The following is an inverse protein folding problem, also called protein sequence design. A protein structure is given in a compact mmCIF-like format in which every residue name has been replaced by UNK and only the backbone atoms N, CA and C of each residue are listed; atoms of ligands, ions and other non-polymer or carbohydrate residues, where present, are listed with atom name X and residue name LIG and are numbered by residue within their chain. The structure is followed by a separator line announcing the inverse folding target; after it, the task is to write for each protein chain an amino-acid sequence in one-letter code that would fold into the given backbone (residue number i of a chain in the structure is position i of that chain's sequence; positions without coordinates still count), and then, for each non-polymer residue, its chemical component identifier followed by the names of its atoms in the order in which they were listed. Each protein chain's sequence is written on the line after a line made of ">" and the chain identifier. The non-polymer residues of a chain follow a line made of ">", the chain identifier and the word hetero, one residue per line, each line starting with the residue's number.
data_IF_035753761127
#
_entry.id   IF_035753761127
#
_cell.length_a   1.000
_cell.length_b   1.000
_cell.length_c   1.000
_cell.angle_alpha   90.00
_cell.angle_beta   90.00
_cell.angle_gamma   90.00
#
_symmetry.space_group_name_H-M   'P 1'
#
loop_
_entity.id
_entity.type
_entity.pdbx_description
1 polymer ?
#
# COMPACT_ATOMS: atom_id res chain seq x y z
N UNK A 1 -22.19 21.86 22.90
CA UNK A 1 -22.16 21.91 21.05
C UNK A 1 -21.46 20.67 21.04
N UNK A 2 -21.93 19.43 20.51
CA UNK A 2 -20.84 18.32 20.17
C UNK A 2 -20.28 19.16 18.95
N UNK A 3 -19.13 19.35 19.40
CA UNK A 3 -18.12 19.29 17.74
C UNK A 3 -18.37 17.94 17.40
N UNK A 4 -19.00 17.67 15.91
CA UNK A 4 -18.97 16.73 15.04
C UNK A 4 -17.35 16.67 14.26
N UNK A 5 -16.01 16.03 14.69
CA UNK A 5 -15.19 15.99 14.47
C UNK A 5 -15.48 15.76 13.09
N UNK A 6 -14.51 16.35 12.14
CA UNK A 6 -14.38 15.57 10.64
C UNK A 6 -13.51 14.75 10.54
N UNK A 7 -14.22 13.48 10.25
CA UNK A 7 -13.04 12.50 10.52
C UNK A 7 -11.67 12.23 9.23
N UNK A 8 -10.58 12.30 9.84
CA UNK A 8 -9.36 12.63 8.97
C UNK A 8 -8.84 11.36 8.31
N UNK A 9 -9.30 11.23 6.84
CA UNK A 9 -9.06 10.17 5.93
C UNK A 9 -8.06 10.54 5.56
N UNK A 10 -7.26 8.76 5.23
CA UNK A 10 -5.90 8.49 4.50
C UNK A 10 -5.58 7.94 3.71
N UNK A 11 -5.01 7.89 2.32
CA UNK A 11 -5.12 7.13 1.24
C UNK A 11 -3.49 6.41 1.33
N UNK A 12 -3.37 5.01 1.53
CA UNK A 12 -2.38 4.33 1.10
C UNK A 12 -2.17 3.96 -0.15
N UNK A 13 -1.59 4.28 -1.42
CA UNK A 13 -1.81 3.78 -2.51
C UNK A 13 -0.88 2.52 -2.70
N UNK A 14 -0.32 1.45 -3.08
CA UNK A 14 0.30 0.84 -3.94
C UNK A 14 0.07 0.30 -5.11
N UNK A 15 0.97 -0.65 -5.65
CA UNK A 15 0.27 -2.03 -6.66
C UNK A 15 0.44 -2.97 -6.33
N UNK A 16 0.93 -3.19 -4.90
CA UNK A 16 0.43 -4.29 -3.85
C UNK A 16 0.35 -5.60 -4.50
N UNK A 17 1.45 -5.92 -5.48
CA UNK A 17 2.02 -7.17 -6.60
C UNK A 17 2.76 -7.99 -6.28
N UNK A 18 3.01 -8.50 -5.22
CA UNK A 18 1.46 -8.98 -4.37
C UNK A 18 2.23 -8.23 -2.79
N UNK A 19 0.75 -8.41 -1.79
CA UNK A 19 1.25 -7.42 -0.57
C UNK A 19 2.52 -8.31 0.24
N UNK A 20 3.21 -7.57 1.03
CA UNK A 20 4.31 -7.67 1.66
C UNK A 20 3.88 -7.34 3.20
N UNK A 21 5.30 -8.23 3.75
CA UNK A 21 4.47 -8.42 5.97
C UNK A 21 6.00 -6.73 5.76
N UNK A 22 6.01 -5.96 4.75
CA UNK A 22 6.52 -4.18 4.64
C UNK A 22 5.26 -3.54 4.39
N UNK A 23 4.40 -3.99 4.07
CA UNK A 23 3.74 -3.24 3.79
C UNK A 23 2.22 -3.18 4.62
N UNK A 24 2.08 -4.08 5.05
CA UNK A 24 1.55 -4.53 6.41
C UNK A 24 1.77 -3.79 7.41
N UNK A 25 2.88 -3.80 7.79
CA UNK A 25 3.49 -2.90 8.63
C UNK A 25 3.59 -1.03 8.34
N UNK A 26 3.21 -1.13 7.25
CA UNK A 26 3.06 0.72 6.74
C UNK A 26 1.67 0.53 6.67
N UNK A 27 0.99 -0.41 6.39
CA UNK A 27 -0.82 -0.23 6.72
C UNK A 27 -0.96 0.00 8.27
N UNK A 28 -0.53 -0.98 9.01
CA UNK A 28 -0.67 -0.52 10.46
C UNK A 28 -0.13 0.82 10.89
N UNK A 29 0.80 1.44 10.91
CA UNK A 29 1.57 2.62 11.24
C UNK A 29 0.45 3.85 10.56
N UNK A 30 0.34 3.82 9.17
CA UNK A 30 -0.84 4.95 8.57
C UNK A 30 -2.16 5.10 9.60
N UNK A 31 -2.72 3.53 9.61
CA UNK A 31 -3.89 3.16 10.05
C UNK A 31 -3.73 4.22 11.57
N UNK A 32 -2.87 4.25 12.54
CA UNK A 32 -2.69 5.09 14.00
C UNK A 32 -2.68 6.64 13.66
N UNK A 33 -2.51 7.26 12.41
CA UNK A 33 -2.15 8.20 12.14
C UNK A 33 -3.87 8.90 12.04
N UNK A 34 -4.99 8.09 11.20
CA UNK A 34 -6.18 8.91 11.02
C UNK A 34 -7.10 7.95 11.30
N UNK A 35 -8.66 8.30 11.06
CA UNK A 35 -10.02 7.51 11.48
C UNK A 35 -9.71 6.73 10.63
N UNK A 36 -9.70 6.93 9.06
CA UNK A 36 -9.92 5.34 7.98
C UNK A 36 -8.67 6.02 7.56
N UNK A 37 -8.14 4.91 7.18
CA UNK A 37 -7.55 4.73 6.01
C UNK A 37 -7.83 3.75 5.03
N UNK A 38 -7.72 4.04 3.83
CA UNK A 38 -8.19 3.55 2.93
C UNK A 38 -6.92 3.30 2.16
N UNK A 39 -6.62 1.76 1.85
CA UNK A 39 -5.50 1.78 1.04
C UNK A 39 -6.22 0.90 -0.44
N UNK A 40 -4.87 1.95 -1.57
CA UNK A 40 -5.94 1.96 -2.54
C UNK A 40 -4.81 1.29 -3.83
N UNK A 41 -5.53 0.42 -3.80
CA UNK A 41 -4.85 -0.51 -5.21
C UNK A 41 -4.60 0.18 -6.73
N UNK A 42 -3.55 0.46 -6.87
CA UNK A 42 -3.61 1.23 -8.52
C UNK A 42 -3.30 0.32 -9.61
N UNK A 43 -4.76 0.01 -10.64
CA UNK A 43 -4.33 -0.07 -11.92
C UNK A 43 -3.30 0.22 -12.60
N UNK A 44 -2.57 -0.58 -12.53
CA UNK A 44 -0.98 -0.52 -13.10
C UNK A 44 -0.73 -0.86 -14.55
N UNK A 45 -1.69 -0.28 -15.43
CA UNK A 45 -1.42 -0.22 -17.14
C UNK A 45 -0.31 -0.76 -18.00
N UNK A 46 0.75 -0.41 -17.12
CA UNK A 46 2.37 0.16 -17.57
C UNK A 46 3.04 -1.02 -16.51
N UNK A 47 2.59 -2.02 -15.68
CA UNK A 47 3.77 -2.57 -15.04
C UNK A 47 3.14 -4.03 -15.35
N UNK A 48 2.60 -4.74 -15.91
CA UNK A 48 1.59 -5.95 -16.25
C UNK A 48 1.80 -7.01 -14.53
N UNK A 49 1.19 -6.32 -14.01
CA UNK A 49 0.97 -7.13 -12.54
C UNK A 49 1.06 -8.58 -12.78
N UNK A 50 1.71 -9.41 -11.98
CA UNK A 50 1.40 -11.12 -12.20
C UNK A 50 0.08 -11.65 -11.53
N UNK A 51 -0.19 -10.81 -10.15
CA UNK A 51 -1.87 -10.80 -9.89
C UNK A 51 -3.02 -9.94 -10.67
N UNK A 52 -3.98 -10.30 -11.26
CA UNK A 52 -5.21 -9.25 -11.37
C UNK A 52 -5.60 -8.64 -10.34
N UNK A 53 -6.10 -7.28 -10.81
CA UNK A 53 -6.36 -6.23 -10.03
C UNK A 53 -7.14 -6.73 -8.20
N UNK A 54 -8.66 -7.89 -9.01
CA UNK A 54 -9.14 -8.52 -7.92
C UNK A 54 -8.26 -9.63 -6.79
N UNK A 55 -7.43 -9.83 -7.36
CA UNK A 55 -6.44 -10.94 -6.85
C UNK A 55 -5.52 -10.19 -5.77
N UNK A 56 -5.21 -9.17 -5.97
CA UNK A 56 -4.42 -8.22 -5.51
C UNK A 56 -5.32 -7.60 -4.13
N UNK A 57 -6.93 -7.28 -3.89
CA UNK A 57 -7.43 -6.42 -3.27
C UNK A 57 -7.84 -7.89 -2.20
N UNK A 58 -8.38 -8.74 -2.76
CA UNK A 58 -8.60 -9.83 -2.04
C UNK A 58 -7.25 -9.93 -0.97
N UNK A 59 -6.28 -10.38 -1.67
CA UNK A 59 -4.87 -10.82 -0.64
C UNK A 59 -4.78 -9.65 0.71
N UNK A 60 -5.08 -8.33 0.14
CA UNK A 60 -4.98 -7.37 1.11
C UNK A 60 -6.22 -7.22 1.63
N UNK A 61 -7.32 -7.60 1.62
CA UNK A 61 -8.40 -7.43 3.03
C UNK A 61 -8.34 -8.83 3.47
N UNK A 62 -7.60 -10.16 2.99
CA UNK A 62 -7.40 -11.28 3.97
C UNK A 62 -6.24 -10.95 4.89
N UNK A 63 -5.40 -10.28 4.64
CA UNK A 63 -4.27 -9.93 5.40
C UNK A 63 -4.63 -8.61 6.00
N UNK A 64 -5.20 -7.75 6.23
CA UNK A 64 -5.98 -7.17 6.82
C UNK A 64 -7.17 -7.29 7.77
N UNK A 65 -7.83 -8.28 7.21
CA UNK A 65 -8.47 -8.43 8.61
C UNK A 65 -7.92 -9.89 9.02
N UNK A 66 -7.06 -10.25 9.18
CA UNK A 66 -6.01 -10.97 10.07
C UNK A 66 -5.13 -10.27 10.64
N UNK A 67 -5.43 -8.86 11.04
CA UNK A 67 -4.25 -7.84 11.37
C UNK A 67 -4.53 -7.98 12.96
N UNK A 68 -4.21 -8.03 13.93
CA UNK A 68 -4.83 -7.90 15.50
C UNK A 68 -4.41 -6.44 15.82
N UNK A 69 -5.89 -6.19 16.65
CA UNK A 69 -5.73 -4.82 17.29
C UNK A 69 -5.67 -3.20 15.77
N UNK A 70 -6.61 -3.29 15.31
CA UNK A 70 -6.49 -2.05 14.24
C UNK A 70 -6.69 -1.14 15.10
N UNK A 71 -5.74 0.31 14.74
CA UNK A 71 -5.90 1.37 15.35
C UNK A 71 -7.14 2.01 14.89
N UNK A 72 -7.58 2.18 13.80
CA UNK A 72 -8.69 2.77 12.93
C UNK A 72 -9.21 1.93 12.00
N UNK A 73 -10.10 2.65 11.35
CA UNK A 73 -10.89 1.93 10.64
C UNK A 73 -9.91 1.54 9.34
N UNK A 74 -9.88 0.88 8.71
CA UNK A 74 -8.88 0.33 7.15
C UNK A 74 -9.86 -0.58 5.77
N UNK A 75 -10.43 0.63 4.76
CA UNK A 75 -10.79 -0.44 4.13
C UNK A 75 -9.77 -0.13 2.79
N UNK A 76 -10.09 -1.83 1.42
CA UNK A 76 -9.79 -1.50 0.51
C UNK A 76 -10.23 -1.54 -0.92
N UNK A 77 -9.92 -0.84 -1.54
CA UNK A 77 -10.45 -0.21 -3.27
C UNK A 77 -9.27 -0.08 -3.94
N UNK A 78 -9.99 0.28 -5.12
CA UNK A 78 -8.84 0.60 -6.29
C UNK A 78 -8.87 1.62 -6.64
N UNK A 79 -7.88 2.00 -7.55
CA UNK A 79 -8.43 3.34 -8.50
C UNK A 79 -7.89 3.35 -9.72
N UNK A 80 -8.18 3.99 -10.57
CA UNK A 80 -8.13 4.28 -11.85
C UNK A 80 -7.51 5.78 -12.18
N UNK A 81 -6.46 6.48 -12.96
CA UNK A 81 -5.98 7.94 -13.10
C UNK A 81 -5.54 8.34 -12.11
N UNK A 82 -5.35 9.80 -11.90
CA UNK A 82 -4.53 10.60 -10.93
C UNK A 82 -5.30 10.05 -9.50
N UNK A 83 -3.36 9.84 -8.78
CA UNK A 83 -3.77 9.47 -7.06
C UNK A 83 -4.28 10.92 -6.50
N UNK A 84 -4.24 11.79 -6.97
CA UNK A 84 -4.70 13.16 -5.88
C UNK A 84 -6.00 13.16 -6.14
N UNK A 85 -6.31 13.19 -7.66
CA UNK A 85 -7.89 13.01 -7.68
C UNK A 85 -8.64 11.97 -7.05
N UNK A 86 -8.27 10.77 -7.54
CA UNK A 86 -8.64 9.34 -6.58
C UNK A 86 -8.49 9.90 -5.47
N UNK A 87 -7.93 10.54 -4.08
CA UNK A 87 -7.83 11.07 -2.79
C UNK A 87 -8.56 12.26 -2.73
N UNK A 88 -8.69 13.18 -3.43
CA UNK A 88 -9.97 14.41 -3.61
C UNK A 88 -11.26 13.66 -3.29
N UNK A 89 -11.52 12.69 -4.73
CA UNK A 89 -13.07 12.33 -4.21
C UNK A 89 -13.42 11.34 -2.51
N UNK A 90 -12.23 11.01 -2.19
CA UNK A 90 -12.37 10.29 -0.99
C UNK A 90 -12.74 11.17 -0.09
N UNK A 91 -12.35 12.56 -0.26
CA UNK A 91 -11.82 13.72 0.76
C UNK A 91 -10.98 13.18 1.73
N UNK A 92 -9.70 13.14 1.27
CA UNK A 92 -8.71 12.67 1.56
C UNK A 92 -7.56 14.08 2.39
N UNK A 93 -7.39 14.04 3.55
CA UNK A 93 -6.73 14.96 4.44
C UNK A 93 -5.26 14.65 3.48
N UNK A 94 -4.62 13.44 3.50
CA UNK A 94 -3.57 13.18 3.18
C UNK A 94 -3.13 11.71 2.54
N UNK A 95 -2.04 11.47 1.64
CA UNK A 95 -1.34 10.42 1.14
C UNK A 95 -0.51 9.80 1.76
N UNK A 96 -0.04 8.83 1.98
CA UNK A 96 0.91 8.23 2.38
C UNK A 96 1.96 7.35 1.92
N UNK A 97 3.21 7.49 1.86
CA UNK A 97 3.60 6.55 1.34
C UNK A 97 5.20 6.20 1.78
N UNK A 98 5.47 4.71 1.71
CA UNK A 98 6.36 4.23 2.44
C UNK A 98 7.86 4.82 1.78
N UNK A 99 8.95 5.08 2.62
CA UNK A 99 10.66 5.46 2.04
C UNK A 99 11.55 3.88 2.91
N UNK A 100 12.06 3.05 1.94
CA UNK A 100 12.77 1.87 2.32
C UNK A 100 14.74 2.70 1.75
N UNK A 101 14.63 3.36 0.71
CA UNK A 101 15.79 3.54 0.59
C UNK A 101 16.17 5.24 0.03
N UNK A 102 17.23 5.84 0.04
CA UNK A 102 17.04 7.50 -0.44
C UNK A 102 17.15 7.14 -2.22
N UNK A 103 17.27 5.94 -2.67
CA UNK A 103 17.21 5.93 -4.41
C UNK A 103 15.16 6.28 -4.22
N UNK A 104 14.87 5.37 -3.24
CA UNK A 104 12.90 5.87 -3.15
C UNK A 104 12.69 7.39 -3.07
N UNK A 105 13.52 8.07 -2.33
CA UNK A 105 12.79 9.36 -1.70
C UNK A 105 13.22 10.53 -2.78
N UNK A 106 13.79 10.27 -4.02
CA UNK A 106 13.94 10.96 -4.67
C UNK A 106 12.74 10.97 -5.96
N UNK A 107 12.50 9.93 -5.94
CA UNK A 107 11.08 9.49 -7.29
C UNK A 107 9.72 10.22 -6.42
N UNK A 108 9.95 9.72 -4.95
CA UNK A 108 8.83 10.13 -4.22
C UNK A 108 8.69 11.66 -3.89
N UNK A 109 9.81 12.64 -3.67
CA UNK A 109 10.03 13.77 -3.44
C UNK A 109 9.31 14.53 -4.84
N UNK A 110 10.06 14.13 -6.10
CA UNK A 110 9.22 14.85 -7.39
C UNK A 110 7.69 14.09 -7.82
N UNK A 111 7.33 13.30 -7.18
CA UNK A 111 6.11 12.71 -7.33
C UNK A 111 4.93 13.76 -6.21
N UNK A 112 5.78 13.55 -5.13
CA UNK A 112 5.00 14.35 -3.81
C UNK A 112 4.74 16.60 -4.62
N UNK A 113 6.06 16.91 -5.34
CA UNK A 113 5.72 18.11 -5.41
C UNK A 113 5.10 18.34 -6.97
N UNK A 114 4.60 17.35 -7.45
CA UNK A 114 3.87 17.10 -9.06
C UNK A 114 2.29 17.27 -8.42
N UNK A 115 1.49 16.32 -7.23
CA UNK A 115 1.10 16.32 -6.48
C UNK A 115 0.56 17.54 -5.92
N UNK A 116 1.44 18.41 -5.12
CA UNK A 116 1.14 19.90 -4.50
C UNK A 116 0.55 20.75 -5.42
N UNK A 117 1.42 20.57 -6.14
CA UNK A 117 1.07 21.88 -7.72
C UNK A 117 -0.43 21.18 -8.22
N UNK A 118 -1.07 19.96 -8.15
CA UNK A 118 -2.44 20.02 -8.84
C UNK A 118 -2.99 20.05 -7.86
N UNK A 119 -3.17 19.82 -6.85
CA UNK A 119 -3.93 19.87 -5.18
C UNK A 119 -3.32 20.20 -4.32
N UNK A 120 -2.87 21.41 -3.69
CA UNK A 120 -1.92 22.01 -2.81
C UNK A 120 -2.95 21.51 -1.22
N UNK A 121 -4.32 20.85 -1.41
CA UNK A 121 -5.35 20.55 -0.22
C UNK A 121 -4.42 19.08 0.64
N UNK A 122 -3.91 18.64 -0.40
CA UNK A 122 -3.70 16.99 0.15
C UNK A 122 -2.35 16.89 0.45
N UNK A 123 -2.21 16.56 1.71
CA UNK A 123 -0.63 16.62 2.39
C UNK A 123 -0.31 15.09 1.87
N UNK A 124 1.09 14.69 1.43
CA UNK A 124 1.93 13.53 1.92
C UNK A 124 2.64 13.50 2.58
N UNK A 125 2.40 12.49 3.28
CA UNK A 125 3.02 12.00 4.63
C UNK A 125 3.98 10.72 3.99
N UNK A 126 5.58 10.88 4.73
CA UNK A 126 6.22 9.78 4.41
C UNK A 126 6.69 8.92 5.53
N UNK A 127 6.17 7.71 5.60
CA UNK A 127 6.78 6.54 6.50
C UNK A 127 7.85 5.95 6.09
N UNK A 128 8.82 6.25 7.31
CA UNK A 128 9.98 5.16 6.78
C UNK A 128 10.03 3.55 6.94
N UNK A 129 9.94 2.60 6.29
CA UNK A 129 9.79 1.48 6.61
C UNK A 129 11.27 0.76 7.27
N UNK A 130 10.52 0.26 8.58
CA UNK A 130 11.36 -0.80 9.82
C UNK A 130 12.61 -1.44 8.92
N UNK A 131 13.91 -1.49 9.50
CA UNK A 131 14.93 -2.37 9.27
C UNK A 131 14.71 -3.23 8.81
N UNK A 132 14.22 -4.36 9.36
CA UNK A 132 13.78 -5.60 9.10
C UNK A 132 13.17 -5.98 7.18
N UNK A 133 12.43 -4.85 7.21
CA UNK A 133 11.41 -4.48 5.67
C UNK A 133 12.28 -4.05 4.90
N UNK A 134 13.28 -2.97 5.11
CA UNK A 134 14.11 -2.14 4.08
C UNK A 134 14.13 -2.78 3.01
N UNK A 135 14.51 -3.69 2.74
CA UNK A 135 15.21 -4.62 1.58
C UNK A 135 13.92 -5.10 0.93
N UNK A 136 12.94 -5.20 1.77
CA UNK A 136 11.50 -6.29 1.26
C UNK A 136 10.78 -5.33 0.14
N UNK A 137 10.72 -6.27 -1.35
CA UNK A 137 10.02 -5.70 -2.16
C UNK A 137 9.03 -6.36 -2.74
N UNK A 138 7.82 -5.91 -3.15
CA UNK A 138 7.42 -7.50 -4.32
C UNK A 138 8.06 -7.65 -5.40
N UNK A 139 8.92 -7.00 -5.90
CA UNK A 139 9.46 -7.42 -7.24
C UNK A 139 10.83 -8.59 -6.93
N UNK A 140 11.23 -8.82 -5.88
CA UNK A 140 12.45 -9.20 -5.36
C UNK A 140 11.55 -10.42 -4.67
N UNK A 141 10.05 -10.35 -3.80
CA UNK A 141 9.55 -11.38 -3.35
C UNK A 141 9.25 -12.52 -4.77
N UNK A 142 8.62 -11.70 -5.71
CA UNK A 142 8.16 -12.53 -7.17
C UNK A 142 9.64 -13.05 -7.76
N UNK A 143 11.18 -12.42 -7.99
CA UNK A 143 12.27 -13.04 -8.15
C UNK A 143 12.44 -14.31 -7.45
N UNK A 144 12.72 -14.47 -6.20
CA UNK A 144 12.99 -15.17 -5.01
C UNK A 144 11.96 -16.25 -5.65
N UNK A 145 10.55 -16.46 -5.45
CA UNK A 145 9.84 -16.97 -5.73
C UNK A 145 9.46 -18.01 -6.96
N UNK A 146 10.08 -16.99 -8.18
CA UNK A 146 10.14 -17.66 -9.62
C UNK A 146 11.19 -18.89 -9.30
N UNK A 147 12.23 -18.73 -8.37
CA UNK A 147 13.67 -19.81 -8.32
C UNK A 147 13.39 -20.44 -7.83
N UNK A 148 12.22 -20.62 -6.87
CA UNK A 148 11.57 -21.99 -5.90
C UNK A 148 12.61 -21.16 -4.95
N UNK A 149 12.69 -19.67 -4.30
CA UNK A 149 13.09 -20.01 -2.97
C UNK A 149 12.75 -19.39 -2.02
N UNK A 150 12.35 -19.42 -0.80
CA UNK A 150 11.66 -19.67 0.70
C UNK A 150 11.74 -17.95 0.75
N UNK A 151 9.84 -17.95 0.43
CA UNK A 151 9.41 -16.53 0.19
C UNK A 151 8.66 -16.50 2.06
N UNK A 152 8.65 -17.31 2.71
CA UNK A 152 7.78 -17.15 4.26
C UNK A 152 8.09 -15.75 4.99
N UNK A 153 9.31 -15.29 5.20
CA UNK A 153 9.78 -14.40 5.84
C UNK A 153 8.91 -13.13 5.64
N UNK A 154 8.53 -12.75 3.79
CA UNK A 154 8.60 -11.39 3.40
C UNK A 154 6.91 -10.63 3.48
N UNK A 155 6.17 -12.34 2.96
CA UNK A 155 4.61 -12.38 2.70
C UNK A 155 3.98 -13.65 4.27
N UNK A 156 2.63 -13.06 3.54
CA UNK A 156 1.66 -14.12 4.67
C UNK A 156 1.68 -15.75 4.51
N UNK A 157 1.73 -16.75 4.92
CA UNK A 157 1.37 -17.57 4.46
C UNK A 157 0.71 -17.82 2.82
N UNK A 158 -0.76 -16.88 3.37
CA UNK A 158 -1.97 -16.99 2.45
C UNK A 158 -1.28 -16.22 0.85
N UNK A 159 -0.89 -15.25 0.72
CA UNK A 159 0.10 -14.79 -0.17
C UNK A 159 1.47 -15.94 -0.70
N UNK A 160 2.29 -16.77 0.13
CA UNK A 160 3.18 -17.53 -0.23
C UNK A 160 2.02 -18.72 -1.14
N UNK A 161 0.92 -18.94 -0.30
CA UNK A 161 0.55 -20.31 -1.50
C UNK A 161 0.19 -19.78 -2.54
N UNK A 162 -0.81 -18.26 -2.88
CA UNK A 162 -0.85 -17.61 -4.33
C UNK A 162 -0.05 -17.70 -5.02
N UNK A 163 1.31 -17.37 -4.17
CA UNK A 163 2.83 -17.18 -5.35
C UNK A 163 3.32 -18.55 -6.28
N UNK A 164 3.08 -19.39 -4.84
CA UNK A 164 3.77 -20.80 -5.21
C UNK A 164 2.67 -21.15 -6.45
N UNK A 165 1.32 -20.91 -6.51
CA UNK A 165 0.60 -21.88 -7.90
C UNK A 165 0.79 -20.74 -8.88
N UNK A 166 1.11 -19.61 -8.70
CA UNK A 166 1.06 -18.65 -10.00
C UNK A 166 2.58 -19.07 -10.58
N UNK A 167 3.59 -19.79 -10.11
CA UNK A 167 4.43 -20.08 -10.89
C UNK A 167 4.80 -21.95 -10.79
N UNK A 168 3.94 -22.46 -9.98
CA UNK A 168 3.81 -23.94 -10.78
C UNK A 168 3.14 -24.04 -11.97
N UNK A 169 2.28 -23.25 -12.27
CA UNK A 169 1.66 -23.33 -13.86
C UNK A 169 2.36 -22.80 -14.72
#
# INVERSE_FOLDING_TARGET
>A
MTQTSVKRIGIYPGTFDPITRGHLHLIRRASSLVDHLVVAVSESKKKRPLFSQTEREEMLRADIAAMDNKPSEISVTHFDGLLVEFAKKQNAACIFRGLRAVSDFEYEFQMTGMNSKLDPSIETVFLMAADKWQFVSSSFVKEIASMGGDISQFVTPQVQEKLLDKFSS
#
